data_IF_181684026948
#
_entry.id   IF_181684026948
#
_cell.length_a   1.000
_cell.length_b   1.000
_cell.length_c   1.000
_cell.angle_alpha   90.00
_cell.angle_beta   90.00
_cell.angle_gamma   90.00
#
_symmetry.space_group_name_H-M   'P 1'
#
loop_
_entity.id
_entity.type
_entity.pdbx_description
1 polymer ?
#
# COMPACT_ATOMS: atom_id res chain seq x y z
N UNK A 1 -18.26 -39.82 2.65
CA UNK A 1 -17.80 -38.71 1.72
C UNK A 1 -17.10 -38.06 2.24
N UNK A 2 -16.10 -37.77 2.79
CA UNK A 2 -15.26 -37.19 3.79
C UNK A 2 -13.56 -36.71 3.54
N UNK A 3 -13.17 -37.67 2.54
CA UNK A 3 -11.63 -37.36 2.85
C UNK A 3 -11.16 -37.23 1.62
N UNK A 4 -12.14 -36.46 0.53
CA UNK A 4 -11.25 -36.33 -0.26
C UNK A 4 -10.74 -34.19 -0.48
N UNK A 5 -11.69 -33.76 0.30
CA UNK A 5 -11.22 -32.38 0.17
C UNK A 5 -10.52 -32.00 1.36
N UNK A 6 -10.30 -32.86 2.23
CA UNK A 6 -8.49 -32.71 3.45
C UNK A 6 -7.40 -33.25 2.43
N UNK A 7 -7.52 -34.07 1.55
CA UNK A 7 -6.47 -34.23 1.11
C UNK A 7 -5.88 -33.06 0.08
N UNK A 8 -7.10 -32.42 -0.79
CA UNK A 8 -6.54 -31.48 -1.46
C UNK A 8 -6.04 -30.07 -1.27
N UNK A 9 -6.38 -29.88 0.01
CA UNK A 9 -6.20 -28.67 0.67
C UNK A 9 -4.49 -28.68 0.86
N UNK A 10 -4.17 -30.08 1.55
CA UNK A 10 -3.27 -30.53 2.11
C UNK A 10 -1.83 -30.66 0.67
N UNK A 11 -2.22 -30.96 -0.80
CA UNK A 11 -1.59 -30.84 -1.68
C UNK A 11 -1.24 -29.33 -2.02
N UNK A 12 -1.80 -29.02 -1.94
CA UNK A 12 -1.86 -27.20 -1.99
C UNK A 12 -0.79 -26.95 -1.03
N UNK A 13 -1.21 -26.57 -0.24
CA UNK A 13 -0.21 -26.51 0.84
C UNK A 13 1.58 -27.08 0.78
N UNK A 14 1.39 -28.25 0.10
CA UNK A 14 2.36 -28.67 0.65
C UNK A 14 3.47 -28.22 -0.87
N UNK A 15 2.74 -27.76 -1.92
CA UNK A 15 3.68 -27.37 -2.81
C UNK A 15 3.75 -26.25 -2.86
N UNK A 16 3.33 -25.34 -2.13
CA UNK A 16 3.87 -23.52 -1.63
C UNK A 16 5.04 -24.06 -0.65
N UNK A 17 4.79 -24.83 0.74
CA UNK A 17 6.08 -25.44 1.28
C UNK A 17 7.58 -25.85 0.53
N UNK A 18 7.28 -26.41 -0.58
CA UNK A 18 8.23 -27.18 -1.36
C UNK A 18 8.98 -26.18 -2.05
N UNK A 19 8.43 -24.90 -2.27
CA UNK A 19 9.12 -24.04 -3.30
C UNK A 19 9.81 -22.45 -2.08
N UNK A 20 9.75 -23.03 -0.62
CA UNK A 20 10.34 -21.97 -0.01
C UNK A 20 12.14 -22.65 0.14
N UNK A 21 12.22 -23.87 0.05
CA UNK A 21 13.11 -24.67 0.75
C UNK A 21 14.00 -25.48 -0.35
N UNK A 22 13.67 -25.10 -1.27
CA UNK A 22 14.87 -26.08 -2.33
C UNK A 22 15.97 -24.41 -2.83
N UNK A 23 17.32 -25.01 -2.85
CA UNK A 23 18.11 -23.53 -3.14
C UNK A 23 17.94 -23.82 -4.61
N UNK A 24 17.23 -22.28 -4.62
CA UNK A 24 16.60 -21.67 -5.81
C UNK A 24 18.35 -21.67 -7.12
N UNK A 25 18.75 -21.73 -8.08
CA UNK A 25 19.74 -21.92 -8.90
C UNK A 25 20.02 -20.27 -8.71
N UNK A 26 21.09 -19.78 -8.88
CA UNK A 26 21.50 -18.47 -9.03
C UNK A 26 21.60 -17.39 -9.75
N UNK A 27 20.30 -17.78 -10.50
CA UNK A 27 19.23 -16.96 -11.79
C UNK A 27 17.64 -16.67 -11.35
N UNK A 28 17.13 -17.60 -10.22
CA UNK A 28 15.75 -17.31 -10.09
C UNK A 28 15.22 -16.01 -9.84
N UNK A 29 14.79 -15.25 -10.43
CA UNK A 29 14.00 -14.32 -10.05
C UNK A 29 12.76 -14.05 -9.50
N UNK A 30 12.87 -13.31 -8.01
CA UNK A 30 12.03 -13.37 -7.45
C UNK A 30 10.43 -12.52 -8.09
N UNK A 31 9.75 -13.54 -7.36
CA UNK A 31 8.26 -13.35 -7.85
C UNK A 31 7.63 -11.78 -7.24
N UNK A 32 6.33 -10.88 -8.59
CA UNK A 32 6.14 -9.64 -7.82
C UNK A 32 4.98 -9.46 -8.00
N UNK A 33 4.26 -8.84 -6.87
CA UNK A 33 2.94 -8.76 -6.85
C UNK A 33 2.89 -7.00 -6.78
N UNK A 34 1.43 -7.02 -7.76
CA UNK A 34 1.23 -5.49 -7.91
C UNK A 34 -0.44 -5.28 -7.34
N UNK A 35 -0.12 -4.50 -6.63
CA UNK A 35 -1.84 -3.60 -6.34
C UNK A 35 -2.41 -2.49 -6.86
N UNK A 36 -3.69 -2.48 -6.96
CA UNK A 36 -3.94 -1.23 -7.99
C UNK A 36 -4.46 -0.55 -6.86
N UNK A 37 -4.42 1.38 -7.37
CA UNK A 37 -5.06 1.91 -6.80
C UNK A 37 -6.41 2.15 -6.40
N UNK A 38 -6.92 3.47 -6.05
CA UNK A 38 -8.58 3.56 -5.83
C UNK A 38 -9.34 3.79 -7.32
N UNK A 39 -10.40 3.22 -7.50
CA UNK A 39 -11.14 3.52 -8.79
C UNK A 39 -10.59 2.12 -10.19
N UNK A 40 -9.12 1.70 -9.71
CA UNK A 40 -8.76 0.64 -11.03
C UNK A 40 -9.21 -0.90 -10.54
N UNK A 41 -8.35 -1.43 -11.07
CA UNK A 41 -8.66 -2.87 -10.99
C UNK A 41 -7.04 -3.66 -11.67
N UNK A 42 -7.38 -5.18 -11.06
CA UNK A 42 -5.99 -6.28 -11.30
C UNK A 42 -6.11 -6.11 -12.68
N UNK A 43 -6.63 -5.97 -13.74
CA UNK A 43 -6.38 -6.45 -15.14
C UNK A 43 -6.90 -5.51 -16.22
N UNK A 44 -6.50 -3.95 -15.83
CA UNK A 44 -7.04 -3.37 -16.40
C UNK A 44 -5.68 -2.69 -17.61
N UNK A 45 -6.28 -3.19 -18.82
CA UNK A 45 -5.09 -2.86 -19.93
C UNK A 45 -4.15 -1.53 -20.24
N UNK A 46 -4.44 -0.52 -19.24
CA UNK A 46 -4.02 0.92 -19.43
C UNK A 46 -3.13 1.14 -17.85
N UNK A 47 -3.34 0.63 -17.06
CA UNK A 47 -2.35 0.51 -15.91
C UNK A 47 -2.17 -0.61 -15.22
N UNK A 48 -2.73 -1.50 -14.32
CA UNK A 48 -2.03 -2.49 -14.04
C UNK A 48 -1.84 -3.60 -14.96
N UNK A 49 -2.81 -4.31 -16.08
CA UNK A 49 -2.35 -4.96 -17.03
C UNK A 49 -0.90 -4.71 -18.04
N UNK A 50 -0.54 -3.27 -18.49
CA UNK A 50 0.13 -2.43 -19.15
C UNK A 50 1.51 -2.85 -18.13
N UNK A 51 1.37 -2.25 -16.90
CA UNK A 51 2.59 -2.27 -15.95
C UNK A 51 3.34 -4.34 -15.73
N UNK A 52 2.15 -4.77 -15.52
CA UNK A 52 2.33 -6.21 -15.69
C UNK A 52 3.33 -6.55 -16.77
N UNK A 53 2.79 -6.41 -17.86
CA UNK A 53 3.82 -6.72 -19.08
C UNK A 53 4.50 -5.84 -19.07
N UNK A 54 5.01 -4.59 -18.77
CA UNK A 54 6.03 -4.09 -19.11
C UNK A 54 6.88 -5.08 -18.20
N UNK A 55 6.94 -5.48 -16.96
CA UNK A 55 7.87 -5.91 -15.72
C UNK A 55 8.23 -7.03 -16.44
N UNK A 56 7.44 -7.97 -17.14
CA UNK A 56 7.51 -9.25 -17.40
C UNK A 56 8.56 -8.99 -19.03
N UNK A 57 8.10 -8.25 -19.62
CA UNK A 57 9.23 -7.89 -20.59
C UNK A 57 9.99 -7.29 -20.77
N UNK A 58 10.63 -6.79 -18.91
CA UNK A 58 12.08 -6.14 -18.95
C UNK A 58 12.87 -6.74 -17.87
N UNK A 59 12.41 -8.11 -17.80
CA UNK A 59 12.92 -8.88 -16.53
C UNK A 59 12.40 -10.59 -16.84
N UNK A 60 13.59 -10.94 -17.67
CA UNK A 60 12.96 -12.01 -18.14
C UNK A 60 12.95 -13.09 -17.18
N UNK A 61 11.67 -14.10 -17.02
CA UNK A 61 11.30 -14.73 -16.33
C UNK A 61 10.92 -14.48 -14.67
N UNK A 62 10.60 -13.36 -14.75
CA UNK A 62 10.18 -12.98 -13.11
C UNK A 62 8.29 -13.69 -13.63
N UNK A 63 7.59 -13.50 -12.83
CA UNK A 63 6.40 -14.11 -11.95
C UNK A 63 5.27 -13.03 -11.97
N UNK A 64 4.81 -12.27 -12.28
CA UNK A 64 4.23 -11.12 -11.69
C UNK A 64 2.51 -11.06 -11.84
N UNK A 65 2.16 -11.18 -10.32
CA UNK A 65 0.78 -11.70 -9.91
C UNK A 65 0.05 -9.95 -10.08
N UNK A 66 -1.05 -9.75 -10.61
CA UNK A 66 -1.96 -8.73 -10.37
C UNK A 66 -3.04 -8.67 -9.51
N UNK A 67 -3.32 -8.83 -8.29
CA UNK A 67 -4.07 -8.73 -7.16
C UNK A 67 -5.68 -8.31 -7.58
N UNK A 68 -6.33 -9.43 -7.38
CA UNK A 68 -7.77 -8.92 -7.94
C UNK A 68 -8.38 -9.58 -6.40
N UNK A 69 -9.26 -8.70 -5.71
CA UNK A 69 -9.69 -8.57 -4.62
C UNK A 69 -11.39 -8.58 -5.38
N UNK A 70 -11.54 -10.20 -5.03
CA UNK A 70 -13.08 -10.12 -5.49
C UNK A 70 -13.44 -11.54 -6.71
N UNK A 71 -14.46 -11.45 -7.55
CA UNK A 71 -14.68 -12.48 -8.28
C UNK A 71 -14.25 -11.97 -10.20
N UNK A 72 -14.61 -10.91 -9.89
CA UNK A 72 -14.65 -9.91 -11.62
C UNK A 72 -14.13 -8.91 -11.24
N UNK A 73 -13.24 -8.17 -12.33
CA UNK A 73 -12.94 -7.03 -12.60
C UNK A 73 -14.10 -5.72 -11.88
N UNK A 74 -15.03 -6.05 -12.29
CA UNK A 74 -15.90 -4.90 -11.52
C UNK A 74 -16.21 -5.35 -9.67
N UNK A 75 -15.93 -6.03 -9.60
CA UNK A 75 -15.97 -6.80 -7.83
C UNK A 75 -14.84 -6.20 -7.73
N UNK A 76 -13.54 -6.05 -8.17
CA UNK A 76 -12.23 -5.91 -7.74
C UNK A 76 -12.52 -4.43 -7.76
N UNK A 77 -12.82 -3.50 -8.59
CA UNK A 77 -13.20 -1.90 -8.52
C UNK A 77 -14.02 -1.39 -7.33
N UNK A 78 -15.03 -2.04 -6.98
CA UNK A 78 -15.96 -1.87 -5.93
C UNK A 78 -15.49 -2.12 -4.98
N UNK A 79 -15.02 -3.03 -4.72
CA UNK A 79 -13.55 -3.14 -2.99
C UNK A 79 -12.91 -2.17 -2.70
N UNK A 80 -12.21 -1.90 -3.81
CA UNK A 80 -11.04 -0.73 -3.77
C UNK A 80 -12.14 0.86 -2.99
N UNK A 81 -13.25 0.65 -3.20
CA UNK A 81 -14.26 1.67 -2.52
C UNK A 81 -14.61 1.70 -1.31
N UNK A 82 -15.53 0.09 -1.19
CA UNK A 82 -16.74 -0.12 -0.55
C UNK A 82 -16.06 -1.40 1.20
N UNK A 83 -15.00 -2.34 0.48
CA UNK A 83 -14.72 -3.10 1.18
C UNK A 83 -13.75 -2.68 2.54
N UNK A 84 -14.18 -3.61 3.21
CA UNK A 84 -12.82 -3.23 4.74
C UNK A 84 -11.56 -3.53 4.47
N UNK A 85 -10.32 -2.52 4.66
CA UNK A 85 -9.36 -2.94 3.92
C UNK A 85 -8.98 -4.20 4.89
N UNK A 86 -8.85 -4.43 6.19
CA UNK A 86 -8.77 -5.30 6.76
C UNK A 86 -9.09 -6.78 6.31
N UNK A 87 -10.06 -6.90 5.72
CA UNK A 87 -10.84 -8.50 5.47
C UNK A 87 -9.79 -8.28 4.07
N UNK A 88 -9.02 -7.35 2.94
CA UNK A 88 -8.36 -7.59 1.85
C UNK A 88 -6.91 -7.92 2.15
N UNK A 89 -6.50 -7.56 3.21
CA UNK A 89 -4.98 -7.79 3.45
C UNK A 89 -4.67 -9.36 3.75
N UNK A 90 -5.34 -10.45 3.79
CA UNK A 90 -5.33 -11.49 4.01
C UNK A 90 -4.50 -12.51 2.97
N UNK A 91 -3.66 -12.63 2.10
CA UNK A 91 -2.63 -13.12 1.26
C UNK A 91 -1.83 -12.49 0.38
N UNK A 92 -0.44 -12.35 1.04
CA UNK A 92 0.99 -12.89 -0.52
C UNK A 92 2.02 -12.46 0.17
N UNK A 93 3.43 -12.65 -0.39
CA UNK A 93 4.88 -12.65 0.18
C UNK A 93 5.66 -13.09 -1.07
N UNK A 94 6.57 -11.59 -1.65
CA UNK A 94 7.66 -12.05 -2.47
C UNK A 94 8.12 -10.48 -2.66
N UNK A 95 8.74 -9.62 -3.45
CA UNK A 95 8.08 -8.06 -3.79
C UNK A 95 7.05 -8.20 -3.80
N UNK A 96 6.98 -6.76 -3.85
CA UNK A 96 5.42 -5.86 -3.87
C UNK A 96 5.46 -4.68 -4.53
N UNK A 97 4.58 -4.26 -5.31
CA UNK A 97 4.56 -2.82 -5.61
C UNK A 97 3.11 -2.72 -5.73
N UNK A 98 2.96 -1.67 -4.94
CA UNK A 98 1.47 -1.32 -4.49
C UNK A 98 1.61 0.57 -5.50
N UNK A 99 0.33 0.70 -5.69
CA UNK A 99 -0.14 1.51 -6.44
C UNK A 99 -0.90 2.70 -5.87
N UNK A 100 -1.00 4.08 -4.99
CA UNK A 100 -1.84 5.02 -4.38
C UNK A 100 -2.01 4.15 -3.06
N UNK A 101 -3.56 4.15 -2.77
CA UNK A 101 -4.33 2.95 -1.64
C UNK A 101 -3.51 1.85 -1.85
N UNK A 102 -3.07 1.22 -2.76
CA UNK A 102 -2.25 0.21 -2.91
C UNK A 102 -1.20 -0.40 -1.87
N UNK A 103 -0.32 0.68 -1.89
CA UNK A 103 1.12 0.89 -1.64
C UNK A 103 0.65 0.55 0.17
N UNK A 104 -0.52 1.45 0.37
CA UNK A 104 -0.79 1.33 1.99
C UNK A 104 -1.47 0.02 2.42
N UNK A 105 -2.07 -0.91 1.31
CA UNK A 105 -2.23 -1.90 1.99
C UNK A 105 -0.78 -3.00 1.87
N UNK A 106 -0.27 -2.89 0.76
CA UNK A 106 1.04 -4.02 0.96
C UNK A 106 1.45 -3.48 1.86
N UNK A 107 1.87 -2.64 2.43
CA UNK A 107 2.37 -1.99 3.62
C UNK A 107 1.39 -2.27 4.99
N UNK A 108 0.62 -3.07 5.51
CA UNK A 108 -0.29 -3.10 6.09
C UNK A 108 -0.05 -4.97 6.12
N UNK A 109 0.04 -5.94 4.74
CA UNK A 109 0.71 -7.19 4.33
C UNK A 109 2.16 -7.51 5.20
N UNK A 110 2.89 -6.13 4.97
CA UNK A 110 4.21 -6.68 5.12
C UNK A 110 4.19 -6.68 7.20
N UNK A 111 3.69 -5.38 7.42
CA UNK A 111 3.60 -5.82 8.93
C UNK A 111 2.20 -6.88 9.67
N UNK A 112 1.77 -7.25 8.82
CA UNK A 112 0.39 -8.26 9.73
C UNK A 112 1.09 -10.14 9.51
N UNK A 113 1.73 -9.92 7.83
CA UNK A 113 1.79 -11.27 7.32
C UNK A 113 3.01 -11.61 6.85
N UNK A 114 4.37 -11.88 8.16
CA UNK A 114 5.70 -12.05 7.64
C UNK A 114 5.57 -13.38 7.08
N UNK A 115 5.18 -14.07 7.00
CA UNK A 115 5.01 -15.42 5.82
C UNK A 115 3.90 -15.87 4.63
N UNK A 116 4.97 -15.96 3.80
CA UNK A 116 6.36 -16.18 3.65
C UNK A 116 6.70 -14.49 3.12
N UNK A 117 7.80 -13.98 3.67
CA UNK A 117 8.53 -12.61 3.75
C UNK A 117 8.56 -11.81 2.66
N UNK A 118 8.19 -10.82 2.75
CA UNK A 118 8.35 -9.62 1.64
C UNK A 118 9.97 -9.16 1.99
N UNK A 119 10.35 -9.58 0.12
CA UNK A 119 11.89 -8.88 0.29
C UNK A 119 11.70 -7.44 0.13
N UNK A 120 10.93 -6.72 -0.96
CA UNK A 120 11.05 -5.25 -1.47
C UNK A 120 9.64 -4.99 -1.21
N UNK A 121 9.29 -3.81 -0.54
CA UNK A 121 8.16 -2.93 -0.68
C UNK A 121 8.41 -1.97 -1.36
N UNK A 122 7.23 -1.77 -3.20
CA UNK A 122 7.42 -0.54 -3.57
C UNK A 122 6.46 0.11 -4.00
N UNK A 123 6.37 1.88 -2.91
CA UNK A 123 5.16 1.87 -2.62
C UNK A 123 5.15 3.29 -4.03
N UNK A 124 4.34 3.27 -4.87
CA UNK A 124 4.21 4.82 -6.02
C UNK A 124 3.26 4.99 -5.84
N UNK A 125 3.48 6.39 -5.29
CA UNK A 125 2.15 7.15 -4.53
C UNK A 125 1.41 7.29 -3.36
N UNK A 126 2.05 6.25 -2.60
CA UNK A 126 1.65 5.45 -1.33
C UNK A 126 1.47 6.83 0.01
N UNK A 127 -0.21 6.83 0.49
CA UNK A 127 0.20 7.91 1.29
C UNK A 127 0.41 7.36 2.46
N UNK A 128 1.42 7.01 3.62
CA UNK A 128 1.63 6.45 4.25
C UNK A 128 0.99 7.22 5.91
N UNK A 129 0.60 8.97 5.76
CA UNK A 129 0.44 9.61 6.61
C UNK A 129 -1.18 9.87 6.42
N UNK A 130 -1.73 8.95 5.68
CA UNK A 130 -3.21 9.09 4.82
C UNK A 130 -3.46 10.54 4.09
N UNK A 131 -4.46 11.20 4.31
CA UNK A 131 -4.87 12.28 3.41
C UNK A 131 -5.79 13.03 4.39
N UNK A 132 -5.87 14.45 4.18
CA UNK A 132 -6.52 15.31 4.40
C UNK A 132 -6.70 16.53 3.22
N UNK A 133 -7.45 16.33 3.10
CA UNK A 133 -8.08 16.79 1.64
C UNK A 133 -8.64 15.96 0.70
N UNK A 134 -9.21 17.05 -0.35
CA UNK A 134 -10.34 15.97 -1.24
C UNK A 134 -9.38 16.09 -2.37
N UNK A 135 -9.65 15.01 -2.82
CA UNK A 135 -8.71 14.87 -4.11
C UNK A 135 -9.53 15.08 -5.60
N UNK A 136 -8.41 15.67 -6.18
CA UNK A 136 -9.20 16.08 -7.57
C UNK A 136 -10.07 15.17 -8.45
N UNK A 137 -11.06 14.73 -8.62
CA UNK A 137 -11.46 13.64 -9.27
C UNK A 137 -11.22 14.35 -10.49
N UNK A 138 -11.34 13.25 -11.51
CA UNK A 138 -10.52 13.39 -12.45
C UNK A 138 -11.99 12.96 -13.30
N UNK A 139 -12.70 13.77 -14.25
CA UNK A 139 -13.34 13.52 -15.22
C UNK A 139 -15.28 13.90 -14.50
N UNK A 140 -15.88 13.32 -15.43
CA UNK A 140 -17.46 13.97 -14.95
C UNK A 140 -18.45 12.86 -14.04
N UNK A 141 -17.44 12.35 -13.31
CA UNK A 141 -17.79 10.84 -12.28
C UNK A 141 -17.82 11.75 -11.43
N UNK A 142 -18.31 12.90 -11.04
CA UNK A 142 -18.39 13.82 -10.09
C UNK A 142 -19.29 13.58 -8.98
N UNK A 143 -20.24 12.42 -8.97
CA UNK A 143 -21.31 12.02 -7.77
C UNK A 143 -20.57 11.24 -7.19
N UNK A 144 -19.71 10.62 -7.32
CA UNK A 144 -19.18 9.72 -6.46
C UNK A 144 -18.32 10.48 -5.42
N UNK A 145 -17.69 11.25 -5.87
CA UNK A 145 -16.64 11.71 -5.34
C UNK A 145 -17.35 13.31 -4.25
N UNK A 146 -18.37 13.61 -4.77
CA UNK A 146 -18.78 14.12 -4.17
C UNK A 146 -19.62 13.67 -2.77
N UNK A 147 -20.17 12.25 -3.60
CA UNK A 147 -20.78 11.62 -2.20
C UNK A 147 -19.61 11.16 -1.13
N UNK A 148 -18.48 10.68 -1.63
CA UNK A 148 -17.40 9.99 -0.85
C UNK A 148 -16.99 11.75 0.30
N UNK A 149 -16.93 13.02 -0.48
CA UNK A 149 -16.46 14.27 0.29
C UNK A 149 -17.89 14.31 1.25
N UNK A 150 -18.70 14.15 1.08
CA UNK A 150 -19.82 14.31 1.42
C UNK A 150 -19.77 13.17 3.55
N UNK A 151 -19.71 12.01 3.02
CA UNK A 151 -19.26 11.00 3.81
C UNK A 151 -18.00 11.36 4.63
N UNK A 152 -17.13 11.96 4.24
CA UNK A 152 -16.10 12.26 4.90
C UNK A 152 -16.10 13.75 6.09
N UNK A 153 -16.84 14.49 5.21
CA UNK A 153 -17.04 15.37 5.89
C UNK A 153 -18.25 15.51 7.09
N UNK A 154 -18.38 14.59 7.39
CA UNK A 154 -19.94 14.33 8.10
C UNK A 154 -19.84 13.29 9.24
N UNK A 155 -18.57 12.67 8.85
CA UNK A 155 -18.56 11.55 9.96
C UNK A 155 -17.20 10.72 9.56
N UNK A 156 -16.09 10.98 9.15
CA UNK A 156 -15.13 9.70 8.92
C UNK A 156 -15.06 8.78 9.74
N UNK A 157 -15.08 9.41 10.93
CA UNK A 157 -14.56 8.55 11.88
C UNK A 157 -16.02 7.69 12.93
N UNK A 158 -16.87 7.92 12.35
CA UNK A 158 -18.07 6.88 12.53
C UNK A 158 -17.65 5.55 12.50
N UNK A 159 -18.84 4.17 13.39
CA UNK A 159 -18.44 3.13 12.92
C UNK A 159 -18.69 2.53 11.44
N UNK A 160 -19.84 3.39 11.28
CA UNK A 160 -20.45 3.05 9.75
C UNK A 160 -19.44 3.22 8.73
N UNK A 161 -19.05 4.73 8.53
CA UNK A 161 -18.05 5.08 7.45
C UNK A 161 -16.98 4.58 7.44
N UNK A 162 -16.29 4.37 8.49
CA UNK A 162 -14.66 3.35 8.68
C UNK A 162 -15.09 1.79 8.36
N UNK A 163 -16.45 1.07 8.58
CA UNK A 163 -16.56 -0.27 8.19
C UNK A 163 -17.43 -0.17 6.76
N UNK A 164 -17.22 0.96 5.62
CA UNK A 164 -17.78 0.22 4.25
C UNK A 164 -17.21 1.81 3.29
N UNK A 165 -16.22 2.39 3.91
CA UNK A 165 -15.73 3.31 2.80
C UNK A 165 -14.23 3.27 3.28
N UNK A 166 -13.82 2.77 2.01
CA UNK A 166 -12.11 2.75 2.21
C UNK A 166 -10.90 4.18 2.47
N UNK A 167 -11.67 5.34 1.39
CA UNK A 167 -10.91 6.30 1.79
C UNK A 167 -11.35 7.17 3.12
N UNK A 168 -12.06 6.95 4.16
CA UNK A 168 -12.25 7.08 5.34
C UNK A 168 -11.51 6.23 6.44
N UNK A 169 -10.65 5.25 5.74
CA UNK A 169 -9.92 4.44 6.49
C UNK A 169 -8.66 4.80 6.62
N UNK A 170 -8.14 5.15 5.51
CA UNK A 170 -6.74 6.24 5.85
C UNK A 170 -7.24 8.14 5.42
N UNK A 171 -8.41 8.04 6.01
CA UNK A 171 -8.52 9.89 5.90
C UNK A 171 -7.84 9.92 7.37
N UNK A 172 -7.26 11.39 7.36
CA UNK A 172 -6.52 11.65 8.47
C UNK A 172 -6.65 12.91 8.98
N UNK A 173 -7.46 13.04 10.14
CA UNK A 173 -7.76 14.62 10.17
C UNK A 173 -6.63 15.35 11.12
N UNK A 174 -5.76 16.25 10.72
CA UNK A 174 -4.78 17.12 11.74
C UNK A 174 -5.37 17.55 12.64
N UNK A 175 -6.99 18.24 12.12
CA UNK A 175 -7.31 19.37 13.23
C UNK A 175 -8.37 18.45 14.32
N UNK A 176 -8.30 17.30 14.63
CA UNK A 176 -9.08 16.38 15.27
C UNK A 176 -8.12 14.95 15.17
N UNK A 177 -6.58 14.98 15.47
CA UNK A 177 -6.12 14.04 15.48
C UNK A 177 -6.22 13.29 16.72
N UNK A 178 -6.38 13.39 18.23
CA UNK A 178 -7.27 12.24 18.47
C UNK A 178 -8.44 11.12 18.65
N UNK A 179 -9.33 12.11 17.57
CA UNK A 179 -10.61 11.39 16.87
C UNK A 179 -10.18 10.02 15.79
N UNK A 180 -8.63 10.80 14.91
CA UNK A 180 -8.02 9.78 14.15
C UNK A 180 -7.52 9.28 14.92
N UNK A 181 -6.77 9.22 16.09
CA UNK A 181 -6.11 7.77 16.45
C UNK A 181 -6.68 6.93 17.37
N UNK A 182 -8.38 7.60 18.03
CA UNK A 182 -9.09 6.37 18.31
C UNK A 182 -9.78 5.66 17.86
N UNK A 183 -10.11 6.43 16.37
CA UNK A 183 -11.30 6.12 15.68
C UNK A 183 -10.87 5.34 14.85
N UNK A 184 -9.73 5.51 14.08
CA UNK A 184 -9.41 5.29 12.11
C UNK A 184 -8.99 3.54 12.29
N UNK A 185 -9.93 2.83 11.92
CA UNK A 185 -9.68 1.34 12.00
C UNK A 185 -8.96 0.58 11.25
N UNK A 186 -8.26 1.30 10.25
CA UNK A 186 -6.92 1.16 9.22
C UNK A 186 -5.79 1.40 9.38
N UNK A 187 -5.62 3.05 9.48
CA UNK A 187 -3.99 3.82 8.82
C UNK A 187 -3.96 3.70 10.74
N UNK A 188 -4.34 4.26 11.81
CA UNK A 188 -3.77 4.46 13.01
C UNK A 188 -3.34 3.18 13.41
N UNK A 189 -3.94 2.21 12.64
CA UNK A 189 -3.74 0.70 13.45
C UNK A 189 -1.91 0.32 12.92
N UNK A 190 -2.07 0.70 11.31
CA UNK A 190 -0.69 0.00 10.94
C UNK A 190 0.15 1.18 11.28
N UNK A 191 0.02 2.71 11.35
CA UNK A 191 0.65 3.74 12.40
C UNK A 191 1.04 3.77 13.48
N UNK A 192 0.04 2.19 13.91
CA UNK A 192 0.72 2.06 15.30
C UNK A 192 0.63 3.14 16.25
N UNK A 193 -0.76 4.19 16.00
CA UNK A 193 -0.83 5.47 16.70
C UNK A 193 -1.43 5.25 18.17
N UNK A 194 -1.90 4.26 18.20
CA UNK A 194 -2.44 3.70 19.68
C UNK A 194 -1.75 2.86 20.53
N UNK A 195 -0.95 1.88 20.26
CA UNK A 195 -0.39 0.62 21.09
C UNK A 195 0.88 0.28 20.08
N UNK A 196 1.61 -0.32 19.78
CA UNK A 196 3.07 -0.65 19.20
C UNK A 196 3.18 -2.05 19.65
N UNK A 197 2.93 -2.60 18.41
CA UNK A 197 2.79 -3.78 18.23
C UNK A 197 4.43 -3.96 17.77
N UNK A 198 4.99 -4.76 18.31
CA UNK A 198 6.78 -5.37 18.07
C UNK A 198 6.49 -5.90 16.94
N UNK A 199 5.73 -6.87 16.72
CA UNK A 199 5.55 -7.52 15.50
C UNK A 199 5.41 -7.10 14.72
N UNK A 200 4.21 -6.07 14.39
CA UNK A 200 4.52 -5.26 12.80
C UNK A 200 5.78 -4.05 12.94
N UNK A 201 6.25 -4.36 13.75
CA UNK A 201 7.48 -3.41 13.99
C UNK A 201 8.61 -4.77 13.19
N UNK A 202 9.03 -5.29 14.00
CA UNK A 202 9.98 -6.42 13.29
C UNK A 202 9.85 -7.06 12.16
N UNK A 203 8.66 -7.02 11.73
CA UNK A 203 8.00 -7.41 10.39
C UNK A 203 8.20 -6.23 9.48
N UNK A 204 7.73 -5.50 9.44
CA UNK A 204 8.44 -4.30 8.36
C UNK A 204 9.92 -3.96 8.25
N UNK A 205 10.62 -3.95 9.39
CA UNK A 205 12.34 -3.95 9.49
C UNK A 205 12.74 -5.17 8.71
N UNK A 206 12.02 -6.09 8.71
CA UNK A 206 12.51 -7.65 7.74
C UNK A 206 12.44 -7.13 6.68
N UNK A 207 11.86 -6.02 5.88
CA UNK A 207 12.40 -5.78 4.42
C UNK A 207 13.58 -5.59 4.36
N UNK A 208 14.42 -5.57 3.05
CA UNK A 208 15.28 -5.35 2.38
C UNK A 208 15.39 -4.01 1.77
N UNK A 209 14.18 -3.47 1.55
CA UNK A 209 14.25 -2.57 0.70
C UNK A 209 12.43 -1.83 0.88
N UNK A 210 12.15 -0.87 1.45
CA UNK A 210 11.60 0.20 1.38
C UNK A 210 11.44 1.10 0.63
N UNK A 211 10.86 1.08 -0.49
CA UNK A 211 10.96 2.05 -1.47
C UNK A 211 9.83 3.14 -1.82
N UNK A 212 9.88 4.22 -1.94
CA UNK A 212 8.77 5.19 -1.66
C UNK A 212 9.28 6.52 -3.00
N UNK A 213 7.98 6.01 -3.79
CA UNK A 213 8.01 7.33 -4.95
C UNK A 213 6.89 8.44 -4.60
N UNK A 214 7.36 9.46 -4.66
CA UNK A 214 7.06 11.02 -4.37
C UNK A 214 6.45 11.64 -5.60
N UNK A 215 5.07 11.80 -6.48
CA UNK A 215 4.49 12.77 -7.36
C UNK A 215 4.84 14.55 -7.12
N UNK A 216 6.02 14.96 -7.53
CA UNK A 216 5.89 16.51 -6.93
C UNK A 216 4.81 17.34 -7.07
N UNK A 217 4.07 16.80 -8.30
CA UNK A 217 3.04 17.68 -8.38
C UNK A 217 1.55 17.11 -8.42
N UNK A 218 1.54 16.23 -7.48
CA UNK A 218 0.09 15.31 -7.24
C UNK A 218 -1.01 15.65 -6.53
N UNK A 219 -1.84 16.02 -7.13
CA UNK A 219 -3.12 16.33 -7.51
C UNK A 219 -4.13 15.90 -6.68
N UNK A 220 -3.93 13.93 -6.39
CA UNK A 220 -4.44 13.24 -5.66
C UNK A 220 -4.04 13.08 -3.77
N UNK A 221 -3.19 13.27 -3.47
CA UNK A 221 -2.59 12.80 -2.54
C UNK A 221 -2.42 14.35 -1.43
N UNK A 222 -2.91 14.84 -0.46
CA UNK A 222 -3.24 15.89 0.04
C UNK A 222 -2.85 15.54 1.56
N UNK A 223 -1.34 15.94 2.05
CA UNK A 223 -0.59 16.41 1.95
C UNK A 223 0.39 15.24 0.86
N UNK A 224 0.95 15.95 -0.25
CA UNK A 224 1.72 15.18 -0.97
C UNK A 224 2.83 14.43 -0.52
N UNK A 225 3.61 15.04 0.80
CA UNK A 225 4.41 15.06 1.65
C UNK A 225 4.00 12.83 2.71
N UNK A 226 2.76 12.89 2.34
CA UNK A 226 2.31 11.45 3.25
C UNK A 226 2.99 10.48 2.28
N UNK A 227 3.37 10.77 0.63
CA UNK A 227 3.94 9.63 0.12
C UNK A 227 5.61 9.41 0.56
N UNK A 228 5.84 9.99 1.43
CA UNK A 228 6.95 10.08 2.24
C UNK A 228 6.90 10.30 3.83
N UNK A 229 6.25 9.52 4.20
CA UNK A 229 5.26 9.87 5.85
C UNK A 229 5.43 11.17 6.08
N UNK A 230 5.39 12.18 5.84
CA UNK A 230 5.64 13.80 5.88
C UNK A 230 3.64 13.38 6.45
N UNK A 231 3.07 14.73 6.69
CA UNK A 231 1.86 14.97 7.46
C UNK A 231 1.83 16.60 7.59
N UNK A 232 0.79 17.07 7.83
CA UNK A 232 0.50 18.15 8.44
C UNK A 232 0.94 18.14 10.15
N UNK A 233 1.39 19.18 11.32
CA UNK A 233 1.23 19.05 12.84
C UNK A 233 0.35 19.24 13.26
N UNK A 234 0.03 17.90 14.70
CA UNK A 234 -0.99 18.36 14.72
C UNK A 234 -1.43 19.52 14.90
N UNK A 235 -3.27 19.48 15.33
CA UNK A 235 -3.77 20.81 15.60
C UNK A 235 -3.72 21.93 14.58
N UNK A 236 -3.36 22.03 12.84
CA UNK A 236 -3.38 22.83 12.46
C UNK A 236 -3.29 22.01 10.95
N UNK A 237 -3.55 22.98 9.82
CA UNK A 237 -3.37 21.93 8.61
C UNK A 237 -2.70 23.10 7.43
N UNK A 238 -1.94 23.58 7.84
CA UNK A 238 -0.76 24.24 6.96
C UNK A 238 0.45 24.06 7.43
N UNK A 239 0.91 23.98 8.01
CA UNK A 239 2.65 23.41 8.52
C UNK A 239 3.02 21.98 8.46
N UNK A 240 3.66 21.39 7.49
CA UNK A 240 3.88 19.73 7.68
C UNK A 240 5.37 19.74 8.33
N UNK A 241 5.22 18.63 8.46
CA UNK A 241 6.43 17.84 9.37
C UNK A 241 7.16 16.79 8.52
N UNK A 242 7.95 16.75 8.13
CA UNK A 242 9.01 15.97 7.44
C UNK A 242 8.86 13.98 8.51
N UNK A 243 8.88 12.75 7.63
CA UNK A 243 8.96 12.04 8.31
C UNK A 243 10.23 12.32 9.43
N UNK A 244 11.26 12.13 9.37
CA UNK A 244 12.48 12.69 10.84
C UNK A 244 11.63 13.77 11.91
N UNK A 245 10.61 14.63 11.97
CA UNK A 245 10.21 15.01 12.59
C UNK A 245 9.04 14.64 12.92
N UNK A 246 8.29 13.71 12.10
CA UNK A 246 6.79 13.33 12.86
C UNK A 246 7.60 12.39 14.08
N UNK A 247 6.37 12.20 14.91
CA UNK A 247 6.00 11.16 15.95
C UNK A 247 6.19 9.63 15.78
N UNK A 248 5.55 9.58 14.40
CA UNK A 248 6.20 8.50 13.62
C UNK A 248 7.55 7.82 13.90
N UNK A 249 8.36 8.85 13.48
CA UNK A 249 9.91 8.76 13.66
C UNK A 249 10.54 8.85 14.86
N UNK A 250 10.18 9.83 15.49
CA UNK A 250 10.95 10.08 16.72
C UNK A 250 10.51 9.46 18.17
N UNK A 251 9.68 8.44 17.83
CA UNK A 251 8.95 7.06 18.87
C UNK A 251 9.77 5.82 18.49
N UNK A 252 10.14 6.15 17.48
CA UNK A 252 10.73 4.64 16.43
C UNK A 252 9.60 3.62 16.08
N UNK A 253 8.24 4.15 16.11
CA UNK A 253 7.42 2.95 16.20
C UNK A 253 6.86 1.96 15.60
N UNK A 254 8.01 2.50 14.07
CA UNK A 254 7.62 1.21 13.23
C UNK A 254 8.76 1.09 12.46
N UNK A 255 9.68 1.15 13.33
CA UNK A 255 11.54 1.02 12.97
C UNK A 255 11.55 1.04 11.83
N UNK A 256 11.39 3.04 11.59
CA UNK A 256 11.63 3.31 10.60
C UNK A 256 13.37 4.26 10.97
N UNK A 257 13.73 4.24 11.91
CA UNK A 257 14.84 5.06 12.28
C UNK A 257 16.21 3.66 11.92
N UNK A 258 15.56 2.95 12.43
CA UNK A 258 16.50 1.46 12.02
C UNK A 258 16.56 1.09 10.42
N UNK A 259 15.48 1.04 10.05
CA UNK A 259 15.37 0.92 8.43
C UNK A 259 16.47 2.10 7.56
N UNK A 260 15.57 3.10 8.13
CA UNK A 260 16.88 4.58 7.53
C UNK A 260 18.17 4.59 7.71
N UNK A 261 18.90 4.15 8.96
CA UNK A 261 20.38 3.85 9.32
C UNK A 261 21.19 3.24 8.81
N UNK A 262 20.02 1.86 8.45
CA UNK A 262 20.74 0.86 7.68
C UNK A 262 20.50 0.91 6.23
N UNK A 263 20.11 2.34 5.63
CA UNK A 263 19.73 2.22 4.12
C UNK A 263 18.66 1.85 3.46
N UNK A 264 17.74 1.49 4.27
CA UNK A 264 16.63 0.45 3.81
C UNK A 264 15.34 1.26 3.29
N UNK A 265 15.33 2.01 3.82
CA UNK A 265 14.59 3.38 3.17
C UNK A 265 15.26 4.01 1.86
N UNK A 266 14.22 4.23 0.95
CA UNK A 266 14.79 4.59 -0.48
C UNK A 266 13.16 5.99 -1.10
N UNK A 267 13.80 6.65 -0.80
CA UNK A 267 12.94 8.39 -1.16
C UNK A 267 12.83 8.24 -2.56
N UNK A 268 12.50 7.88 -3.59
CA UNK A 268 12.50 8.57 -4.92
C UNK A 268 11.27 9.42 -5.65
N UNK A 269 11.79 10.54 -6.26
CA UNK A 269 10.56 11.47 -6.79
C UNK A 269 10.85 11.29 -8.26
N UNK A 270 9.48 12.03 -8.91
CA UNK A 270 9.38 12.07 -10.04
C UNK A 270 8.42 13.43 -10.46
N UNK A 271 8.51 13.98 -11.51
CA UNK A 271 7.82 15.26 -12.33
C UNK A 271 6.60 15.06 -12.53
N UNK A 272 5.97 14.28 -12.30
CA UNK A 272 4.79 14.49 -12.93
C UNK A 272 3.32 14.22 -11.71
N UNK A 273 2.29 14.27 -11.72
CA UNK A 273 0.77 14.04 -11.25
C UNK A 273 0.74 12.72 -10.60
N UNK A 274 -0.36 12.80 -9.64
CA UNK A 274 -0.29 11.44 -9.25
C UNK A 274 -0.13 10.00 -10.40
N UNK A 275 0.79 9.22 -10.05
CA UNK A 275 0.75 8.01 -10.73
C UNK A 275 1.79 8.21 -12.20
N UNK A 276 1.83 9.51 -12.79
CA UNK A 276 2.15 9.80 -14.06
C UNK A 276 3.65 9.88 -13.98
N UNK A 277 4.56 8.76 -14.69
CA UNK A 277 5.90 8.51 -14.72
C UNK A 277 6.09 7.89 -16.09
N UNK A 278 6.95 7.81 -16.56
CA UNK A 278 7.72 7.47 -18.28
C UNK A 278 8.18 5.94 -18.06
N UNK A 279 8.57 5.12 -19.55
CA UNK A 279 8.31 3.74 -18.48
C UNK A 279 10.20 3.78 -18.58
N UNK A 280 11.06 4.60 -19.14
CA UNK A 280 11.82 5.35 -19.25
C UNK A 280 12.33 5.25 -17.52
N UNK A 281 11.77 6.04 -16.50
CA UNK A 281 12.17 6.18 -15.26
C UNK A 281 11.36 5.50 -14.65
N UNK A 282 10.69 4.23 -15.06
CA UNK A 282 10.15 3.29 -13.93
C UNK A 282 11.27 2.36 -13.85
N UNK A 283 12.00 2.17 -15.40
CA UNK A 283 12.86 0.79 -15.70
C UNK A 283 14.36 1.37 -15.03
N UNK A 284 14.75 2.65 -14.79
CA UNK A 284 16.01 3.44 -14.10
C UNK A 284 15.52 3.25 -12.91
N UNK A 285 14.55 3.47 -11.99
CA UNK A 285 14.51 4.03 -10.83
C UNK A 285 13.90 2.59 -10.10
N UNK A 286 12.77 1.76 -10.65
CA UNK A 286 12.33 0.87 -9.96
C UNK A 286 12.98 -0.53 -10.22
N UNK A 287 12.89 -0.87 -11.78
CA UNK A 287 13.34 -2.53 -11.91
C UNK A 287 14.62 -2.79 -11.01
N UNK A 288 15.23 -2.12 -10.27
CA UNK A 288 17.02 -2.28 -9.83
C UNK A 288 16.31 -3.16 -8.59
N UNK A 289 14.94 -3.03 -8.11
CA UNK A 289 14.82 -3.82 -7.03
C UNK A 289 13.64 -4.39 -6.98
N UNK A 290 13.55 -5.23 -8.20
CA UNK A 290 13.02 -6.69 -8.65
C UNK A 290 13.83 -7.42 -9.10
N UNK A 291 15.22 -7.46 -9.80
CA UNK A 291 16.59 -8.00 -9.74
C UNK A 291 16.80 -8.84 -8.84
#
# INVERSE_FOLDING_TARGET
>A
MGLSAALRLLAVSGCLLLLCGSSWGNNATVPLVIWHGMGDSCCNPLSMGSIKKMVEEEVPGIYVLSLMIGKTVVQDTENGFFMDVNEQVSFVCYNAMGFSQGSQFLRAVAQRCPDPPMKNLISVGGQHQGVFGLPRCPGESSHICEWIRKMLNSGAYTDTVQKHLVQAQYWHDPLNDDLYKKHSLFLADINQERVVNETYKKNLMSLNKFVMVKFLQDTMVDPVDSEWFGFYKPGQDKELETLQESAIYTEDRLGLVEMDSAGKLVFLATDGDHLQFTREWFNDNLLPYLR
#
